data_IF_145523105195
#
_entry.id   IF_145523105195
#
_cell.length_a   1.000
_cell.length_b   1.000
_cell.length_c   1.000
_cell.angle_alpha   90.00
_cell.angle_beta   90.00
_cell.angle_gamma   90.00
#
_symmetry.space_group_name_H-M   'P 1'
#
loop_
_entity.id
_entity.type
_entity.pdbx_description
1 polymer ?
#
# COMPACT_ATOMS: atom_id res chain seq x y z
N UNK A 1 -14.68 8.69 -14.09
CA UNK A 1 -13.77 8.32 -14.69
C UNK A 1 -12.81 8.64 -15.87
N UNK A 2 -11.11 8.41 -14.88
CA UNK A 2 -11.49 7.32 -14.16
C UNK A 2 -9.36 7.42 -14.15
N UNK A 3 -9.10 8.18 -12.95
CA UNK A 3 -7.61 8.44 -12.84
C UNK A 3 -7.05 7.14 -12.12
N UNK A 4 -7.54 5.83 -12.41
CA UNK A 4 -7.77 4.35 -12.25
C UNK A 4 -5.81 4.39 -13.02
N UNK A 5 -5.16 5.05 -13.57
CA UNK A 5 -3.73 4.42 -14.26
C UNK A 5 -3.12 4.93 -13.13
N UNK A 6 -3.09 6.14 -12.20
CA UNK A 6 -2.50 5.73 -11.24
C UNK A 6 -1.96 5.55 -10.57
N UNK A 7 -3.51 4.66 -9.55
CA UNK A 7 -3.34 3.49 -8.51
C UNK A 7 -2.57 2.58 -8.72
N UNK A 8 -1.96 2.08 -10.09
CA UNK A 8 -1.61 1.02 -10.25
C UNK A 8 0.46 0.80 -9.56
N UNK A 9 0.98 2.73 -9.50
CA UNK A 9 2.14 2.90 -9.32
C UNK A 9 1.98 2.71 -8.01
N UNK A 10 1.01 3.64 -7.03
CA UNK A 10 0.85 3.95 -6.02
C UNK A 10 0.78 2.42 -4.71
N UNK A 11 -0.06 1.37 -5.40
CA UNK A 11 0.02 0.04 -4.71
C UNK A 11 1.29 -0.61 -5.18
N UNK A 12 2.18 -0.44 -5.83
CA UNK A 12 3.90 -1.04 -5.99
C UNK A 12 4.51 -0.29 -4.83
N UNK A 13 4.28 0.97 -4.35
CA UNK A 13 4.95 1.77 -3.28
C UNK A 13 3.99 1.68 -1.72
N UNK A 14 2.95 0.77 -1.84
CA UNK A 14 2.44 0.13 -0.36
C UNK A 14 3.05 -0.65 -0.69
N UNK A 15 3.01 -1.83 -1.50
CA UNK A 15 3.71 -3.32 -1.81
C UNK A 15 4.99 -2.94 -0.74
N UNK A 16 6.01 -2.03 -1.19
CA UNK A 16 7.51 -2.34 -0.78
C UNK A 16 7.32 -1.92 0.34
N UNK A 17 6.33 -0.76 0.74
CA UNK A 17 6.34 -0.54 2.39
C UNK A 17 5.95 -1.95 3.40
N UNK A 18 4.95 -2.60 2.93
CA UNK A 18 4.23 -4.11 3.63
C UNK A 18 6.07 -4.92 3.45
N UNK A 19 6.63 -5.36 2.28
CA UNK A 19 7.77 -6.18 2.32
C UNK A 19 8.83 -5.47 3.50
N UNK A 20 9.09 -3.85 3.32
CA UNK A 20 10.06 -3.37 4.09
C UNK A 20 9.63 -3.56 5.67
N UNK A 21 8.68 -3.28 5.93
CA UNK A 21 7.58 -3.16 7.10
C UNK A 21 8.02 -4.58 8.35
N UNK A 22 8.98 -5.62 7.80
CA UNK A 22 9.65 -6.32 8.40
C UNK A 22 9.02 -7.11 9.70
N UNK A 23 7.06 -7.41 9.57
CA UNK A 23 6.68 -7.83 11.10
C UNK A 23 6.28 -6.21 11.67
N UNK A 24 6.45 -5.01 11.54
CA UNK A 24 6.04 -4.16 12.53
C UNK A 24 4.34 -3.98 12.33
N UNK A 25 4.14 -4.17 13.09
CA UNK A 25 2.15 -4.11 13.13
C UNK A 25 1.70 -2.63 12.76
N UNK A 26 2.17 -1.69 13.67
CA UNK A 26 2.00 -0.36 12.97
C UNK A 26 1.63 -0.01 11.42
N UNK A 27 2.80 -0.49 10.87
CA UNK A 27 2.80 -0.37 9.68
C UNK A 27 2.03 -0.99 8.57
N UNK A 28 2.12 -2.19 9.07
CA UNK A 28 1.25 -3.22 8.02
C UNK A 28 -0.47 -3.22 8.43
N UNK A 29 -0.71 -2.48 9.78
CA UNK A 29 -2.15 -2.46 10.09
C UNK A 29 -2.79 -0.98 9.77
N UNK A 30 -1.65 -0.26 9.04
CA UNK A 30 -2.39 1.25 8.90
C UNK A 30 -3.36 1.24 7.76
N UNK A 31 -4.36 1.92 7.96
CA UNK A 31 -5.46 1.81 7.11
C UNK A 31 -4.95 2.40 5.75
N UNK A 32 -4.34 2.86 5.12
CA UNK A 32 -3.84 3.62 4.39
C UNK A 32 -3.18 3.09 3.38
N UNK A 33 -2.15 2.07 3.92
CA UNK A 33 -1.50 0.59 3.44
C UNK A 33 -2.37 -0.32 3.01
N UNK A 34 -3.63 -0.90 3.87
CA UNK A 34 -4.72 -1.72 3.32
C UNK A 34 -5.91 -1.39 2.61
N UNK A 35 -5.68 -0.10 2.21
CA UNK A 35 -7.06 0.40 1.82
C UNK A 35 -6.13 0.25 -0.27
N UNK A 36 -5.14 0.82 0.14
CA UNK A 36 -4.09 0.66 -1.49
C UNK A 36 -3.38 -0.76 -2.12
N UNK A 37 -3.49 -1.89 -0.70
CA UNK A 37 -2.75 -3.23 -0.82
C UNK A 37 -3.62 -4.00 -1.61
N UNK A 38 -5.37 -3.93 -1.03
CA UNK A 38 -6.58 -4.56 -1.63
C UNK A 38 -6.94 -4.78 -2.70
#
# INVERSE_FOLDING_TARGET
>A
LDKLGDHGDAAKHFKVAQENANGNTLILESKILLAHIR
#
